data_IF_654695476058
#
_entry.id   IF_654695476058
#
_cell.length_a   1.000
_cell.length_b   1.000
_cell.length_c   1.000
_cell.angle_alpha   90.00
_cell.angle_beta   90.00
_cell.angle_gamma   90.00
#
_symmetry.space_group_name_H-M   'P 1'
#
loop_
_entity.id
_entity.type
_entity.pdbx_description
1 polymer ?
#
# COMPACT_ATOMS: atom_id res chain seq x y z
N UNK A 1 23.34 11.88 7.92
CA UNK A 1 21.85 12.16 7.22
C UNK A 1 20.97 11.35 8.75
N UNK A 2 20.37 11.92 9.80
CA UNK A 2 19.52 10.86 10.53
C UNK A 2 17.89 10.44 9.47
N UNK A 3 17.98 10.09 8.97
CA UNK A 3 16.83 9.80 7.96
C UNK A 3 14.89 9.42 8.58
N UNK A 4 15.64 9.01 10.28
CA UNK A 4 14.34 8.42 11.39
C UNK A 4 13.51 9.31 11.71
N UNK A 5 14.52 11.07 12.31
CA UNK A 5 13.49 12.06 13.19
C UNK A 5 12.43 12.97 12.09
N UNK A 6 12.53 12.74 10.81
CA UNK A 6 11.94 13.30 10.25
C UNK A 6 10.74 12.78 9.40
N UNK A 7 10.65 11.21 9.88
CA UNK A 7 9.29 10.93 9.65
C UNK A 7 8.16 11.00 10.61
N UNK A 8 6.57 11.77 9.45
CA UNK A 8 6.32 11.37 10.22
C UNK A 8 5.46 10.49 11.38
N UNK A 9 4.67 10.57 12.20
CA UNK A 9 4.90 9.32 13.50
C UNK A 9 3.95 7.95 12.75
N UNK A 10 3.03 8.20 11.96
CA UNK A 10 2.10 7.10 11.64
C UNK A 10 3.24 6.14 10.74
N UNK A 11 3.97 7.18 9.65
CA UNK A 11 4.97 6.43 8.97
C UNK A 11 5.51 5.64 9.75
N UNK A 12 6.70 6.37 10.87
CA UNK A 12 7.46 5.88 11.92
C UNK A 12 6.61 4.74 12.56
N UNK A 13 5.90 4.36 12.85
CA UNK A 13 5.24 3.46 13.56
C UNK A 13 4.73 2.14 12.35
N UNK A 14 4.93 2.65 10.85
CA UNK A 14 4.32 1.58 9.65
C UNK A 14 5.93 1.25 9.67
N UNK A 15 6.91 2.04 9.46
CA UNK A 15 8.36 1.50 9.24
C UNK A 15 9.05 0.74 10.22
N UNK A 16 8.79 1.05 11.67
CA UNK A 16 9.32 -0.02 12.73
C UNK A 16 8.24 -1.40 12.66
N UNK A 17 6.96 -1.54 12.34
CA UNK A 17 6.15 -2.46 11.97
C UNK A 17 6.86 -3.59 11.30
N UNK A 18 7.20 -3.06 9.69
CA UNK A 18 7.68 -3.60 8.40
C UNK A 18 9.35 -3.98 8.73
N UNK A 19 10.03 -3.02 9.69
CA UNK A 19 11.48 -3.50 9.99
C UNK A 19 11.19 -5.10 10.92
N UNK A 20 10.29 -5.40 12.22
CA UNK A 20 10.54 -5.53 13.00
C UNK A 20 9.44 -6.77 12.59
N UNK A 21 8.54 -7.09 11.54
CA UNK A 21 8.40 -8.13 10.75
C UNK A 21 9.07 -8.66 9.91
N UNK A 22 10.12 -8.21 8.91
CA UNK A 22 11.35 -8.11 8.71
C UNK A 22 12.53 -9.32 9.07
N UNK A 23 12.37 -9.14 10.38
CA UNK A 23 13.44 -9.28 11.43
C UNK A 23 12.99 -10.87 11.82
N UNK A 24 11.91 -10.69 12.54
CA UNK A 24 11.07 -11.89 13.07
C UNK A 24 11.15 -12.84 12.00
N UNK A 25 10.55 -12.37 10.55
CA UNK A 25 10.99 -13.53 9.87
C UNK A 25 11.86 -14.15 9.31
N UNK A 26 13.42 -13.14 9.11
CA UNK A 26 14.75 -13.78 9.11
C UNK A 26 15.37 -14.45 10.03
N UNK A 27 14.80 -14.23 11.27
CA UNK A 27 14.93 -15.29 11.98
C UNK A 27 14.10 -16.49 12.58
N UNK A 28 13.38 -16.89 11.92
CA UNK A 28 12.07 -18.03 11.83
C UNK A 28 11.33 -17.96 13.00
N UNK A 29 11.45 -16.66 13.96
CA UNK A 29 10.57 -16.24 15.00
C UNK A 29 9.03 -16.51 14.65
N UNK A 30 8.92 -15.90 13.18
CA UNK A 30 7.44 -16.24 12.49
C UNK A 30 7.66 -17.09 11.15
N UNK A 31 6.85 -18.07 10.77
CA UNK A 31 7.25 -18.58 9.81
C UNK A 31 6.27 -17.66 8.54
N UNK A 32 6.54 -17.70 7.02
CA UNK A 32 5.86 -17.25 6.17
C UNK A 32 4.45 -17.73 6.45
N UNK A 33 3.91 -19.04 6.67
CA UNK A 33 2.32 -19.51 7.18
C UNK A 33 1.70 -19.02 8.55
N UNK A 34 2.64 -17.97 8.89
CA UNK A 34 2.39 -17.34 10.17
C UNK A 34 1.54 -15.60 9.71
N UNK A 35 2.26 -14.94 8.74
CA UNK A 35 2.23 -14.37 8.85
C UNK A 35 1.39 -14.35 7.17
N UNK A 36 0.99 -15.14 5.96
CA UNK A 36 0.40 -15.57 5.24
C UNK A 36 -1.22 -14.66 5.46
N UNK A 37 -1.98 -14.30 4.76
CA UNK A 37 -3.29 -13.61 5.40
C UNK A 37 -3.87 -14.66 4.53
N UNK A 38 -4.95 -15.33 4.76
CA UNK A 38 -6.32 -16.19 4.47
C UNK A 38 -7.35 -15.81 5.29
N UNK A 39 -8.36 -15.54 4.64
CA UNK A 39 -9.84 -15.31 4.66
C UNK A 39 -10.12 -16.50 5.52
N UNK A 40 -9.87 -18.04 5.30
CA UNK A 40 -10.64 -18.95 5.97
C UNK A 40 -9.38 -19.09 7.27
N UNK A 41 -8.17 -18.68 7.49
CA UNK A 41 -7.61 -18.74 8.63
C UNK A 41 -7.99 -17.84 9.70
N UNK A 42 -8.40 -16.34 8.90
CA UNK A 42 -8.76 -15.47 10.17
C UNK A 42 -10.15 -15.51 10.60
N UNK A 43 -11.21 -15.73 9.86
CA UNK A 43 -12.38 -15.81 10.51
C UNK A 43 -12.54 -17.88 11.14
N UNK A 44 -12.51 -18.74 10.28
CA UNK A 44 -12.71 -20.47 10.71
C UNK A 44 -11.77 -20.20 11.65
N UNK A 45 -10.31 -19.93 11.73
CA UNK A 45 -9.71 -20.57 12.35
C UNK A 45 -8.75 -19.74 13.49
N UNK A 46 -10.11 -18.38 13.94
CA UNK A 46 -9.80 -17.46 14.49
C UNK A 46 -8.43 -16.73 14.54
N UNK A 47 -7.52 -16.98 13.78
CA UNK A 47 -5.99 -16.59 13.64
C UNK A 47 -5.87 -15.22 13.49
N UNK A 48 -6.78 -14.02 14.28
CA UNK A 48 -6.93 -12.83 14.21
C UNK A 48 -5.82 -12.37 14.11
N UNK A 49 -4.79 -12.36 14.56
CA UNK A 49 -3.35 -11.70 14.75
C UNK A 49 -2.73 -11.59 13.22
N UNK A 50 -3.15 -12.45 12.45
CA UNK A 50 -2.57 -12.47 11.06
C UNK A 50 -3.02 -11.29 10.30
N UNK A 51 -4.11 -10.39 10.73
CA UNK A 51 -4.63 -9.29 9.99
C UNK A 51 -3.73 -8.18 10.22
N UNK A 52 -3.06 -8.07 11.73
CA UNK A 52 -1.74 -7.17 12.01
C UNK A 52 -0.65 -7.81 11.42
N UNK A 53 -0.03 -8.95 11.35
CA UNK A 53 1.16 -9.14 10.76
C UNK A 53 1.30 -8.74 9.34
N UNK A 54 -0.17 -8.85 8.25
CA UNK A 54 0.03 -8.97 7.07
C UNK A 54 -0.10 -7.62 6.48
N UNK A 55 -0.42 -6.58 7.46
CA UNK A 55 -0.02 -4.91 7.43
C UNK A 55 0.92 -4.76 7.15
N UNK A 56 2.20 -5.20 7.65
CA UNK A 56 3.80 -4.82 7.90
C UNK A 56 4.28 -5.48 7.02
N UNK A 57 3.43 -6.99 6.41
CA UNK A 57 4.65 -7.74 5.36
C UNK A 57 4.70 -7.33 4.33
N UNK A 58 5.92 -6.68 3.69
CA UNK A 58 6.38 -5.99 2.72
C UNK A 58 7.28 -7.09 1.81
N UNK A 59 7.36 -8.54 2.24
CA UNK A 59 8.03 -9.49 1.88
C UNK A 59 9.65 -9.12 1.66
N UNK A 60 10.51 -10.04 1.90
CA UNK A 60 11.82 -10.06 1.78
C UNK A 60 13.01 -10.26 1.21
N UNK A 61 12.66 -9.94 -0.40
CA UNK A 61 13.42 -9.67 -1.31
C UNK A 61 14.29 -8.31 -1.96
N UNK A 62 15.36 -8.39 -2.55
CA UNK A 62 15.73 -7.60 -2.88
C UNK A 62 14.88 -6.35 -3.68
N UNK A 63 14.35 -6.86 -4.64
CA UNK A 63 13.05 -5.97 -4.76
C UNK A 63 12.15 -5.59 -4.23
N UNK A 64 11.47 -6.32 -3.01
CA UNK A 64 10.90 -5.73 -2.04
C UNK A 64 11.20 -4.60 -0.86
N UNK A 65 12.57 -4.85 -0.86
CA UNK A 65 13.92 -3.44 -0.33
C UNK A 65 13.38 -2.43 -0.92
N UNK A 66 13.82 -2.27 -2.11
CA UNK A 66 13.52 -0.83 -2.93
C UNK A 66 11.89 -0.83 -3.03
N UNK A 67 10.91 -1.65 -2.85
CA UNK A 67 9.77 -1.20 -2.95
C UNK A 67 9.49 -0.51 -2.00
N UNK A 68 9.86 -1.18 -0.42
CA UNK A 68 9.49 -1.02 0.60
C UNK A 68 9.89 1.02 0.92
N UNK A 69 11.31 1.00 0.56
CA UNK A 69 11.51 2.30 0.45
C UNK A 69 10.35 3.26 -0.36
N UNK A 70 9.86 3.06 -1.70
CA UNK A 70 8.64 3.53 -2.33
C UNK A 70 7.71 3.70 -1.29
N UNK A 71 7.04 2.99 -0.96
CA UNK A 71 5.84 2.61 -0.07
C UNK A 71 6.30 3.59 1.15
N UNK A 72 7.26 3.65 1.92
CA UNK A 72 7.69 4.47 2.94
C UNK A 72 7.49 6.32 2.59
N UNK A 73 8.42 6.21 1.74
CA UNK A 73 8.45 7.85 0.89
C UNK A 73 7.04 8.12 0.66
N UNK A 74 6.15 7.25 0.20
CA UNK A 74 4.63 7.72 -0.13
C UNK A 74 3.93 7.78 0.93
N UNK A 75 4.12 7.29 1.64
CA UNK A 75 3.41 7.26 2.79
C UNK A 75 3.73 8.49 3.64
N UNK A 76 5.28 9.06 4.04
CA UNK A 76 5.56 9.99 4.35
C UNK A 76 5.02 11.21 3.86
N UNK A 77 4.95 11.26 2.08
CA UNK A 77 4.61 12.40 1.40
C UNK A 77 2.80 12.84 1.55
N UNK A 78 2.34 10.99 2.06
CA UNK A 78 0.98 11.56 1.93
C UNK A 78 0.34 11.94 3.79
N UNK A 79 1.22 11.65 4.62
CA UNK A 79 0.79 11.99 6.10
C UNK A 79 1.26 13.29 6.20
N UNK A 80 2.58 14.15 5.40
CA UNK A 80 2.77 15.32 5.63
C UNK A 80 1.66 16.47 4.77
N UNK A 81 1.39 15.76 3.92
CA UNK A 81 0.73 16.70 3.20
C UNK A 81 -1.61 16.58 3.93
N UNK A 82 -1.60 15.71 4.06
CA UNK A 82 -2.71 15.70 5.26
C UNK A 82 -2.94 16.77 6.43
N UNK A 83 -4.58 17.60 5.91
CA UNK A 83 -5.08 18.37 6.45
C UNK A 83 -4.88 17.94 7.85
N UNK A 84 -5.42 16.41 8.43
CA UNK A 84 -5.88 15.82 9.82
C UNK A 84 -4.68 14.93 10.04
N UNK A 85 -4.78 14.20 10.96
CA UNK A 85 -3.60 13.40 11.26
C UNK A 85 -4.77 11.94 11.33
N UNK A 86 -5.66 12.17 11.47
CA UNK A 86 -7.08 11.11 12.29
C UNK A 86 -7.75 11.02 11.04
N UNK A 87 -7.80 11.87 9.61
CA UNK A 87 -8.20 11.83 8.35
C UNK A 87 -7.62 10.59 7.42
N UNK A 88 -6.31 11.06 7.86
CA UNK A 88 -5.19 10.05 7.21
C UNK A 88 -5.56 8.72 7.41
N UNK A 89 -5.33 8.77 9.05
CA UNK A 89 -5.47 7.18 9.83
C UNK A 89 -6.85 6.53 9.19
N UNK A 90 -7.79 7.65 8.98
CA UNK A 90 -9.12 6.60 8.60
C UNK A 90 -8.81 6.07 7.27
N UNK A 91 -8.34 6.52 6.50
CA UNK A 91 -8.07 6.78 4.92
C UNK A 91 -7.49 5.27 4.70
N UNK A 92 -6.18 5.28 5.36
CA UNK A 92 -4.98 4.52 5.39
C UNK A 92 -6.11 2.96 5.92
N UNK A 93 -6.68 3.34 6.89
CA UNK A 93 -7.45 1.86 7.26
C UNK A 93 -8.67 1.32 6.42
N UNK A 94 -9.19 2.46 5.78
CA UNK A 94 -9.93 2.40 4.71
C UNK A 94 -9.66 1.74 3.62
N UNK A 95 -8.55 2.14 3.12
CA UNK A 95 -7.36 0.92 2.08
C UNK A 95 -7.43 -0.34 2.43
N UNK A 96 -7.26 -0.86 3.66
CA UNK A 96 -6.57 -2.00 3.83
C UNK A 96 -8.30 -3.03 4.46
N UNK A 97 -9.21 -2.09 4.69
CA UNK A 97 -10.39 -2.88 4.90
C UNK A 97 -10.91 -3.03 3.35
N UNK A 98 -11.03 -2.43 2.41
CA UNK A 98 -11.44 -2.81 1.07
C UNK A 98 -10.38 -3.98 0.37
N UNK A 99 -9.17 -4.17 0.91
CA UNK A 99 -7.91 -4.94 0.68
C UNK A 99 -8.23 -6.72 1.07
N UNK A 100 -8.82 -6.16 2.52
CA UNK A 100 -9.12 -7.21 3.23
C UNK A 100 -11.19 -7.93 2.67
N UNK A 101 -11.39 -7.23 2.32
CA UNK A 101 -12.49 -7.66 1.80
C UNK A 101 -12.77 -8.33 -0.06
N UNK A 102 -11.83 -7.61 -0.85
CA UNK A 102 -11.51 -8.10 -2.32
C UNK A 102 -10.65 -9.17 -1.70
N UNK A 103 -9.90 -9.81 -0.55
CA UNK A 103 -9.35 -10.88 -0.10
C UNK A 103 -10.10 -12.09 0.22
N UNK A 104 -11.65 -11.73 -0.04
CA UNK A 104 -12.69 -13.03 0.63
C UNK A 104 -12.64 -13.53 -0.95
N UNK A 105 -12.76 -12.91 -1.70
CA UNK A 105 -13.15 -13.71 -3.04
C UNK A 105 -12.30 -14.03 -3.95
N UNK A 106 -10.64 -13.14 -3.86
CA UNK A 106 -9.71 -13.98 -4.78
C UNK A 106 -8.39 -14.01 -4.02
N UNK A 107 -7.52 -14.60 -3.79
CA UNK A 107 -6.14 -14.70 -3.90
C UNK A 107 -5.33 -13.57 -4.40
N UNK A 108 -4.58 -12.77 -3.07
CA UNK A 108 -4.35 -11.70 -3.70
C UNK A 108 -2.17 -12.44 -4.34
N UNK A 109 -2.44 -11.09 -5.40
CA UNK A 109 -1.61 -10.71 -6.07
C UNK A 109 0.14 -11.11 -4.97
N UNK A 110 -0.29 -10.50 -3.73
CA UNK A 110 0.72 -9.84 -3.04
C UNK A 110 0.73 -9.94 -2.30
N UNK A 111 1.62 -9.95 -0.68
CA UNK A 111 1.06 -9.55 0.94
C UNK A 111 0.15 -8.38 0.63
N UNK A 112 -0.47 -8.29 1.88
CA UNK A 112 -2.06 -7.55 2.26
C UNK A 112 -0.73 -5.80 1.97
N UNK A 113 0.01 -5.64 3.04
CA UNK A 113 0.89 -5.05 2.94
C UNK A 113 1.82 -4.45 1.53
N UNK A 114 2.02 -5.20 0.74
CA UNK A 114 2.92 -5.78 -0.25
C UNK A 114 1.85 -4.41 -1.69
N UNK A 115 0.53 -4.92 -1.40
CA UNK A 115 -0.92 -4.31 -1.84
C UNK A 115 -1.19 -2.65 -1.49
N UNK A 116 -1.37 -2.71 0.06
CA UNK A 116 -1.53 -1.54 0.31
C UNK A 116 -0.30 -0.66 -0.19
N UNK A 117 0.77 -0.75 -0.06
CA UNK A 117 1.79 -0.19 -0.70
C UNK A 117 1.67 0.24 -1.71
N UNK A 118 1.41 -0.56 -2.93
CA UNK A 118 0.19 -0.28 -4.38
C UNK A 118 -0.29 0.90 -4.42
N UNK A 119 -1.21 0.49 -3.55
CA UNK A 119 -2.31 1.55 -3.12
C UNK A 119 -2.16 3.38 -2.62
N UNK A 120 -0.96 3.26 -1.81
CA UNK A 120 -0.44 4.09 -1.40
C UNK A 120 0.17 4.93 -2.35
N UNK A 121 1.11 4.53 -3.26
CA UNK A 121 1.87 4.61 -4.14
C UNK A 121 1.08 5.23 -5.45
N UNK A 122 0.26 4.63 -5.62
CA UNK A 122 -0.98 5.29 -6.64
C UNK A 122 -1.50 6.22 -6.02
N UNK A 123 -2.00 6.62 -5.09
CA UNK A 123 -3.08 7.63 -4.31
C UNK A 123 -1.84 8.94 -4.23
N UNK A 124 -1.01 8.81 -3.60
CA UNK A 124 0.15 9.73 -3.63
C UNK A 124 0.60 10.09 -5.08
N UNK A 125 1.26 9.25 -6.28
CA UNK A 125 1.65 9.58 -7.62
C UNK A 125 0.37 9.87 -8.74
N UNK A 126 -0.93 9.74 -8.12
CA UNK A 126 -2.28 10.18 -8.87
C UNK A 126 -2.71 11.53 -8.46
N UNK A 127 -2.35 11.82 -7.31
CA UNK A 127 -2.63 13.53 -6.25
C UNK A 127 -1.46 13.82 -7.07
N UNK A 128 -0.45 13.70 -6.74
CA UNK A 128 0.90 14.29 -8.05
C UNK A 128 0.88 15.11 -9.43
N UNK A 129 1.06 16.41 -9.63
CA UNK A 129 1.43 16.60 -10.57
C UNK A 129 2.88 16.51 -11.53
N UNK A 130 3.53 15.66 -10.54
CA UNK A 130 5.00 15.51 -11.23
C UNK A 130 5.38 14.69 -12.50
N UNK A 131 5.97 14.92 -13.54
CA UNK A 131 6.22 14.97 -14.29
C UNK A 131 7.64 14.02 -13.99
N UNK A 132 8.39 12.73 -14.83
CA UNK A 132 9.32 12.19 -14.64
C UNK A 132 9.85 12.03 -16.19
N UNK A 133 11.01 12.87 -16.16
CA UNK A 133 12.04 12.57 -17.42
C UNK A 133 12.54 11.07 -17.82
N UNK A 134 12.12 10.25 -18.59
CA UNK A 134 12.89 9.22 -18.69
C UNK A 134 13.98 9.37 -19.94
N UNK A 135 15.01 9.77 -19.62
CA UNK A 135 15.81 10.41 -20.31
C UNK A 135 15.72 11.79 -20.92
N UNK A 136 15.99 12.47 -22.21
CA UNK A 136 16.21 13.20 -22.56
C UNK A 136 14.93 13.73 -23.43
N UNK A 137 14.06 12.51 -23.97
CA UNK A 137 12.88 13.16 -24.62
C UNK A 137 12.09 12.45 -24.26
N UNK A 138 11.90 11.52 -23.24
CA UNK A 138 11.02 11.15 -22.70
C UNK A 138 9.89 11.48 -21.42
N UNK A 139 8.79 12.67 -21.68
CA UNK A 139 8.36 12.35 -20.22
C UNK A 139 6.56 12.31 -19.82
N UNK A 140 6.79 11.33 -19.01
CA UNK A 140 5.98 10.67 -18.42
C UNK A 140 5.21 11.45 -17.14
N UNK A 141 3.94 11.27 -16.93
CA UNK A 141 3.16 12.01 -15.80
C UNK A 141 3.51 10.79 -15.07
N UNK A 142 4.02 10.93 -13.37
CA UNK A 142 3.85 10.05 -12.60
C UNK A 142 3.22 9.43 -12.28
N UNK A 143 1.85 9.37 -12.42
CA UNK A 143 0.52 8.90 -12.16
C UNK A 143 0.32 7.84 -13.24
N UNK A 144 1.00 7.73 -14.52
CA UNK A 144 1.10 6.19 -15.01
C UNK A 144 2.07 5.13 -15.03
N UNK A 145 3.24 5.43 -14.09
CA UNK A 145 3.63 4.54 -13.53
C UNK A 145 3.09 3.25 -13.02
N UNK A 146 2.22 3.65 -11.90
CA UNK A 146 1.13 2.13 -11.30
C UNK A 146 0.02 2.07 -12.17
N UNK A 147 -0.10 2.69 -13.50
CA UNK A 147 -0.65 1.35 -14.37
C UNK A 147 -0.31 1.05 -15.10
N UNK A 148 1.55 1.34 -15.87
CA UNK A 148 2.03 0.39 -16.39
C UNK A 148 2.44 -0.85 -15.23
N UNK A 149 2.29 -0.69 -13.80
CA UNK A 149 3.00 -1.90 -13.39
C UNK A 149 1.99 -2.76 -13.32
N UNK A 150 0.16 -2.22 -13.69
CA UNK A 150 -0.76 -2.99 -13.56
C UNK A 150 -1.21 -3.97 -15.15
N UNK A 151 -0.61 -3.05 -16.10
CA UNK A 151 -0.08 -3.66 -17.52
C UNK A 151 0.51 -4.70 -17.33
N UNK A 152 1.92 -4.52 -16.74
CA UNK A 152 2.59 -6.10 -16.66
C UNK A 152 2.19 -6.84 -16.02
N UNK A 153 1.35 -6.74 -14.59
CA UNK A 153 0.56 -7.78 -13.97
C UNK A 153 -0.28 -8.46 -14.77
N UNK A 154 -1.79 -7.92 -15.48
CA UNK A 154 -2.09 -8.44 -16.16
C UNK A 154 -1.33 -9.43 -17.45
N UNK A 155 -0.20 -8.63 -18.26
CA UNK A 155 0.26 -9.49 -19.62
C UNK A 155 1.45 -10.77 -19.16
N UNK A 156 2.09 -10.08 -18.29
CA UNK A 156 3.39 -10.97 -17.70
C UNK A 156 3.04 -12.32 -16.73
N UNK A 157 2.26 -11.38 -16.10
CA UNK A 157 1.69 -12.10 -14.32
C UNK A 157 0.42 -13.29 -14.27
N UNK A 158 -0.73 -12.68 -15.37
CA UNK A 158 -1.62 -13.29 -15.82
C UNK A 158 -2.65 -13.25 -14.76
N UNK A 159 -2.73 -12.36 -14.14
CA UNK A 159 -3.23 -11.58 -12.47
C UNK A 159 -5.32 -11.69 -13.09
N UNK A 160 -5.72 -12.10 -13.08
CA UNK A 160 -7.31 -12.46 -12.84
C UNK A 160 -7.66 -10.85 -12.39
N UNK A 161 -8.99 -9.86 -12.65
CA UNK A 161 -9.83 -8.92 -12.86
C UNK A 161 -9.56 -8.73 -11.24
N UNK A 162 -10.31 -9.43 -10.59
CA UNK A 162 -10.45 -9.26 -8.64
C UNK A 162 -8.60 -8.65 -8.32
N UNK A 163 -7.60 -9.62 -8.69
CA UNK A 163 -6.81 -9.20 -8.33
C UNK A 163 -5.85 -8.30 -8.86
N UNK A 164 -6.00 -7.50 -10.03
CA UNK A 164 -5.79 -6.46 -10.35
C UNK A 164 -6.71 -5.25 -9.89
N UNK A 165 -8.07 -5.63 -9.51
CA UNK A 165 -9.10 -4.47 -8.77
C UNK A 165 -7.99 -3.98 -7.35
N UNK A 166 -7.12 -5.07 -6.96
CA UNK A 166 -7.15 -5.46 -5.23
C UNK A 166 -5.63 -4.43 -5.67
N UNK A 167 -5.06 -4.14 -6.25
CA UNK A 167 -3.89 -3.40 -6.33
C UNK A 167 -4.26 -1.97 -6.69
N UNK A 168 -5.25 -1.64 -7.15
CA UNK A 168 -5.50 0.23 -7.80
C UNK A 168 -7.11 0.64 -6.73
N UNK A 169 -7.81 -0.21 -6.75
CA UNK A 169 -9.39 0.20 -6.21
C UNK A 169 -9.38 0.63 -5.08
N UNK A 170 -8.60 0.53 -3.59
CA UNK A 170 -8.76 0.66 -2.42
C UNK A 170 -7.78 2.39 -2.38
N UNK A 171 -7.19 2.46 -3.32
CA UNK A 171 -6.41 3.49 -3.50
C UNK A 171 -7.47 4.74 -4.39
N UNK A 172 -7.47 3.74 -5.25
CA UNK A 172 -8.63 5.38 -6.18
C UNK A 172 -10.19 5.49 -5.75
N UNK A 173 -10.51 5.04 -4.69
CA UNK A 173 -11.66 4.95 -4.03
C UNK A 173 -11.97 6.34 -3.07
N UNK A 174 -10.46 5.91 -2.68
CA UNK A 174 -9.96 7.15 -1.44
C UNK A 174 -9.68 8.44 -2.53
N UNK A 175 -9.16 8.35 -3.55
CA UNK A 175 -9.25 9.48 -4.09
C UNK A 175 -10.44 9.92 -4.59
N UNK A 176 -11.03 9.31 -5.11
CA UNK A 176 -12.45 9.59 -5.63
C UNK A 176 -13.26 10.31 -4.78
N UNK A 177 -13.17 9.53 -3.35
CA UNK A 177 -13.62 10.49 -2.35
C UNK A 177 -13.37 11.37 -1.77
N UNK A 178 -12.25 11.68 -1.84
CA UNK A 178 -11.67 13.01 -1.71
C UNK A 178 -12.21 14.11 -3.14
N UNK A 179 -11.70 13.93 -3.97
CA UNK A 179 -12.49 14.53 -4.54
C UNK A 179 -13.46 14.54 -4.87
N UNK A 180 -14.10 14.12 -4.64
CA UNK A 180 -15.68 14.52 -4.57
C UNK A 180 -16.43 14.97 -3.73
N UNK A 181 -15.76 15.05 -2.62
CA UNK A 181 -16.38 15.95 -1.08
C UNK A 181 -15.42 17.24 -0.85
N UNK A 182 -14.59 17.67 -1.68
CA UNK A 182 -14.22 18.55 -1.74
C UNK A 182 -14.77 19.46 -3.16
N UNK A 183 -15.63 18.95 -4.23
CA UNK A 183 -16.03 19.81 -5.04
C UNK A 183 -17.23 19.41 -4.29
N UNK A 184 -18.21 18.97 -3.94
CA UNK A 184 -19.05 18.56 -3.35
C UNK A 184 -19.78 19.87 -2.32
N UNK A 185 -18.35 19.54 -1.41
CA UNK A 185 -19.14 20.60 0.12
C UNK A 185 -17.78 21.42 0.52
N UNK A 186 -16.73 21.16 -0.39
CA UNK A 186 -15.59 22.51 -0.15
C UNK A 186 -14.85 21.42 1.12
N UNK A 187 -15.01 20.74 0.87
CA UNK A 187 -14.15 20.01 2.27
C UNK A 187 -13.12 18.73 2.28
N UNK A 188 -11.88 18.88 2.43
CA UNK A 188 -10.89 17.64 2.27
C UNK A 188 -11.07 16.45 2.96
N UNK A 189 -11.78 15.24 3.08
CA UNK A 189 -11.23 13.83 4.01
C UNK A 189 -10.20 13.61 3.99
#
# INVERSE_FOLDING_TARGET
>A
MDLLPDLPPITKYYLYGTIAMAIARHYDLLSIYDVLYSWDLVYHKKQYLRLVYALFDLGLSSTSMLFTFTVISSLKEWEQSAVSKRRFAIQLIGMYLVIISISIYTELPHSVGGILGFNIWYYVTKKSRNIIHLGDDLEIRQAWLPILSMGLGWGRWKWNTLQLLSVFLPGHLVYFFNEAMQKTYGFEI
#
